data_IF_368453881297
#
_entry.id   IF_368453881297
#
_cell.length_a   1.000
_cell.length_b   1.000
_cell.length_c   1.000
_cell.angle_alpha   90.00
_cell.angle_beta   90.00
_cell.angle_gamma   90.00
#
_symmetry.space_group_name_H-M   'P 1'
#
loop_
_entity.id
_entity.type
_entity.pdbx_description
1 polymer ?
#
# COMPACT_ATOMS: atom_id res chain seq x y z
N UNK A 1 -16.75 -27.65 8.66
CA UNK A 1 -17.12 -26.19 8.67
C UNK A 1 -16.18 -25.27 8.15
N UNK A 2 -16.77 -24.36 7.08
CA UNK A 2 -15.94 -23.32 7.00
C UNK A 2 -15.36 -22.76 8.10
N UNK A 3 -14.45 -21.78 8.25
CA UNK A 3 -13.92 -20.92 9.32
C UNK A 3 -15.28 -19.58 9.52
N UNK A 4 -15.17 -18.94 10.35
CA UNK A 4 -15.94 -17.50 9.75
C UNK A 4 -15.18 -16.72 9.96
N UNK A 5 -15.65 -15.91 8.31
CA UNK A 5 -15.21 -15.14 7.71
C UNK A 5 -14.01 -14.28 8.32
N UNK A 6 -14.35 -14.02 9.55
CA UNK A 6 -13.15 -13.04 10.12
C UNK A 6 -12.14 -13.55 10.79
N UNK A 7 -12.52 -15.06 10.85
CA UNK A 7 -11.14 -15.85 11.45
C UNK A 7 -9.93 -16.72 9.97
N UNK A 8 -10.78 -16.40 9.17
CA UNK A 8 -10.24 -17.01 7.53
C UNK A 8 -9.45 -15.48 6.72
N UNK A 9 -9.85 -14.22 7.20
CA UNK A 9 -9.20 -13.07 6.83
C UNK A 9 -8.71 -12.73 7.73
N UNK A 10 -8.45 -12.86 8.89
CA UNK A 10 -8.21 -12.64 9.92
C UNK A 10 -6.71 -11.43 9.79
N UNK A 11 -6.15 -11.21 9.25
CA UNK A 11 -5.22 -9.84 9.66
C UNK A 11 -5.81 -8.62 8.99
N UNK A 12 -6.59 -9.03 7.42
CA UNK A 12 -7.23 -8.07 6.93
C UNK A 12 -8.23 -7.79 8.29
N UNK A 13 -8.99 -7.97 9.10
CA UNK A 13 -9.39 -7.02 10.39
C UNK A 13 -8.50 -6.82 11.44
N UNK A 14 -8.17 -7.16 11.47
CA UNK A 14 -6.74 -7.02 12.43
C UNK A 14 -5.97 -5.54 12.23
N UNK A 15 -5.81 -5.56 10.34
CA UNK A 15 -5.59 -4.53 9.92
C UNK A 15 -6.52 -3.06 10.03
N UNK A 16 -8.08 -3.42 9.71
CA UNK A 16 -9.00 -1.99 9.35
C UNK A 16 -9.19 -2.22 10.96
N UNK A 17 -9.34 -2.90 11.99
CA UNK A 17 -9.03 -1.97 13.02
C UNK A 17 -8.35 -1.30 13.47
N UNK A 18 -6.80 -2.01 13.43
CA UNK A 18 -5.85 -0.95 13.70
C UNK A 18 -5.80 0.42 13.00
N UNK A 19 -6.18 0.07 11.53
CA UNK A 19 -6.28 1.62 11.04
C UNK A 19 -7.84 2.37 11.61
N UNK A 20 -8.67 1.37 12.10
CA UNK A 20 -9.54 2.40 12.50
C UNK A 20 -9.67 3.02 13.89
N UNK A 21 -8.24 2.83 14.68
CA UNK A 21 -7.82 2.54 16.17
C UNK A 21 -7.13 4.43 15.90
N UNK A 22 -6.58 4.41 14.51
CA UNK A 22 -6.11 5.59 14.47
C UNK A 22 -6.38 7.23 13.72
N UNK A 23 -8.04 6.40 13.47
CA UNK A 23 -8.67 7.54 12.94
C UNK A 23 -8.91 9.14 14.03
N UNK A 24 -9.28 10.37 14.16
CA UNK A 24 -9.42 11.25 14.98
C UNK A 24 -10.95 10.50 16.16
N UNK A 25 -10.06 10.62 16.91
CA UNK A 25 -11.31 9.98 17.87
C UNK A 25 -11.52 8.31 17.80
N UNK A 26 -10.85 7.79 17.58
CA UNK A 26 -10.38 6.30 17.38
C UNK A 26 -12.02 5.71 16.53
N UNK A 27 -11.92 4.48 17.28
CA UNK A 27 -13.28 3.79 16.40
C UNK A 27 -14.69 4.79 16.75
N UNK A 28 -14.62 5.00 17.88
CA UNK A 28 -15.57 5.94 18.08
C UNK A 28 -16.13 7.00 17.26
N UNK A 29 -14.73 7.39 16.86
CA UNK A 29 -15.01 8.95 16.14
C UNK A 29 -15.49 8.10 14.27
N UNK A 30 -14.41 7.21 14.35
CA UNK A 30 -15.24 6.71 12.73
C UNK A 30 -16.45 6.17 12.77
N UNK A 31 -16.95 5.35 13.50
CA UNK A 31 -18.68 4.78 14.25
C UNK A 31 -19.46 6.26 13.71
N UNK A 32 -19.25 7.31 14.61
CA UNK A 32 -20.03 8.66 14.17
C UNK A 32 -20.00 8.78 12.35
N UNK A 33 -18.96 8.82 12.52
CA UNK A 33 -18.68 9.00 10.50
C UNK A 33 -19.79 8.37 9.89
N UNK A 34 -19.31 7.30 10.15
CA UNK A 34 -20.21 6.09 9.79
C UNK A 34 -22.19 5.92 9.79
N UNK A 35 -22.45 7.03 11.05
CA UNK A 35 -23.57 6.72 11.25
C UNK A 35 -23.85 5.18 11.83
N UNK A 36 -22.73 4.38 12.85
CA UNK A 36 -22.96 3.45 13.38
C UNK A 36 -22.67 3.69 14.78
N UNK A 37 -23.11 3.09 16.08
CA UNK A 37 -22.81 2.56 17.33
C UNK A 37 -21.08 2.30 17.53
N UNK A 38 -20.25 2.84 18.21
CA UNK A 38 -18.84 2.91 18.75
C UNK A 38 -18.96 1.07 18.45
N UNK A 39 -19.54 0.32 19.97
CA UNK A 39 -19.72 -1.07 19.65
C UNK A 39 -19.91 -1.87 18.52
N UNK A 40 -20.93 -1.65 18.15
CA UNK A 40 -21.48 -1.99 16.78
C UNK A 40 -20.14 -2.09 15.80
N UNK A 41 -19.61 -1.33 15.85
CA UNK A 41 -18.31 -0.57 14.58
C UNK A 41 -17.60 -1.62 15.21
N UNK A 42 -17.07 -1.68 16.57
CA UNK A 42 -15.62 -2.28 16.87
C UNK A 42 -15.66 -3.41 17.20
N UNK A 43 -17.02 -4.48 17.31
CA UNK A 43 -17.20 -5.65 17.32
C UNK A 43 -17.79 -6.42 15.76
N UNK A 44 -17.80 -5.67 14.59
CA UNK A 44 -17.71 -6.17 13.06
C UNK A 44 -16.46 -6.21 12.76
N UNK A 45 -15.12 -5.65 13.26
CA UNK A 45 -13.78 -5.30 13.40
C UNK A 45 -12.96 -6.37 13.94
N UNK A 46 -13.80 -6.63 15.33
CA UNK A 46 -12.76 -7.92 16.14
C UNK A 46 -13.25 -8.79 15.27
N UNK A 47 -12.11 -9.88 14.81
CA UNK A 47 -12.05 -11.07 14.58
C UNK A 47 -12.34 -12.09 15.27
N UNK A 48 -12.20 -11.48 16.61
CA UNK A 48 -12.53 -12.62 17.48
C UNK A 48 -13.99 -12.70 18.25
N UNK A 49 -14.72 -11.71 17.99
CA UNK A 49 -16.47 -11.44 18.12
C UNK A 49 -16.76 -12.11 17.69
N UNK A 50 -18.06 -12.74 18.32
CA UNK A 50 -19.25 -13.15 17.01
C UNK A 50 -20.22 -12.60 16.47
N UNK A 51 -19.96 -11.03 16.12
CA UNK A 51 -20.63 -10.35 15.53
C UNK A 51 -20.45 -10.35 14.02
N UNK A 52 -21.13 -10.48 12.58
CA UNK A 52 -21.00 -10.15 11.36
C UNK A 52 -20.13 -9.27 11.02
N UNK A 53 -19.25 -9.43 9.78
CA UNK A 53 -18.24 -8.88 9.00
C UNK A 53 -19.38 -7.51 8.68
N UNK A 54 -18.70 -6.54 8.92
CA UNK A 54 -19.22 -5.31 8.11
C UNK A 54 -19.24 -5.94 6.75
N UNK A 55 -20.63 -5.07 5.84
CA UNK A 55 -20.41 -4.74 4.60
C UNK A 55 -19.20 -4.63 3.93
N UNK A 56 -18.72 -4.95 2.37
CA UNK A 56 -17.87 -4.28 1.97
C UNK A 56 -17.85 -3.18 1.30
N UNK A 57 -19.10 -1.92 1.57
CA UNK A 57 -19.15 -0.70 1.57
C UNK A 57 -18.42 -0.10 2.66
N UNK A 58 -19.13 -0.70 3.76
CA UNK A 58 -18.50 -0.05 5.32
C UNK A 58 -16.47 -0.45 5.06
N UNK A 59 -16.37 -1.90 4.69
CA UNK A 59 -14.85 -1.77 5.06
C UNK A 59 -14.09 -0.61 4.02
N UNK A 60 -14.56 -0.52 2.52
CA UNK A 60 -14.19 0.57 1.73
C UNK A 60 -14.23 1.93 2.49
N UNK A 61 -15.28 2.18 3.03
CA UNK A 61 -15.35 3.80 3.85
C UNK A 61 -14.70 4.00 4.99
N UNK A 62 -14.17 2.63 5.85
CA UNK A 62 -13.32 2.48 6.64
C UNK A 62 -11.75 3.09 5.74
N UNK A 63 -11.48 2.12 4.78
CA UNK A 63 -10.08 2.22 4.01
C UNK A 63 -9.75 4.11 3.73
N UNK A 64 -11.10 4.56 2.88
CA UNK A 64 -11.10 6.00 2.42
C UNK A 64 -11.06 6.60 3.75
N UNK A 65 -11.90 6.76 5.04
CA UNK A 65 -11.48 7.76 6.03
C UNK A 65 -10.48 7.82 6.69
N UNK A 66 -9.80 6.40 7.16
CA UNK A 66 -8.48 5.64 7.27
C UNK A 66 -7.16 6.90 7.23
N UNK A 67 -7.80 6.54 6.05
CA UNK A 67 -6.75 7.06 4.59
C UNK A 67 -4.97 5.94 4.97
N UNK A 68 -5.05 4.74 5.80
CA UNK A 68 -4.42 3.96 6.91
C UNK A 68 -4.00 2.57 5.77
N UNK A 69 -2.98 3.15 5.23
CA UNK A 69 -2.29 1.80 3.96
C UNK A 69 -2.69 0.42 4.28
N UNK A 70 -2.59 -0.68 5.84
CA UNK A 70 -2.68 -1.62 6.62
C UNK A 70 -3.81 -2.43 6.07
N UNK A 71 -4.87 -1.99 6.01
CA UNK A 71 -6.01 -3.14 5.46
C UNK A 71 -5.81 -3.05 3.77
N UNK A 72 -5.59 -2.73 3.00
CA UNK A 72 -5.07 -2.40 1.81
C UNK A 72 -4.07 -3.47 1.88
N UNK A 73 -3.05 -3.06 2.21
CA UNK A 73 -1.71 -3.90 2.03
C UNK A 73 -1.94 -5.63 2.29
N UNK A 74 -2.84 -6.06 3.19
CA UNK A 74 -3.59 -7.19 3.61
C UNK A 74 -4.04 -7.65 2.66
N UNK A 75 -5.29 -6.74 2.40
CA UNK A 75 -6.23 -7.08 1.24
C UNK A 75 -5.08 -7.74 -0.50
N UNK A 76 -4.24 -6.94 -0.75
CA UNK A 76 -3.11 -6.93 -1.81
C UNK A 76 -2.24 -8.56 -1.28
N UNK A 77 -1.80 -8.72 -0.56
CA UNK A 77 -1.26 -9.88 -0.05
C UNK A 77 -2.27 -11.03 -0.46
N UNK A 78 -3.53 -11.23 -0.27
CA UNK A 78 -4.12 -12.24 -0.81
C UNK A 78 -4.23 -12.75 -2.38
N UNK A 79 -3.59 -12.06 -3.34
CA UNK A 79 -3.04 -12.02 -4.54
C UNK A 79 -1.70 -12.25 -4.74
N UNK A 80 -0.93 -12.02 -3.59
CA UNK A 80 0.67 -11.90 -3.32
C UNK A 80 1.14 -10.71 -4.24
N UNK A 81 0.45 -9.40 -4.07
CA UNK A 81 0.40 -8.02 -4.42
C UNK A 81 1.12 -7.51 -3.72
N UNK A 82 2.07 -6.36 -3.80
CA UNK A 82 2.14 -5.74 -2.63
C UNK A 82 1.97 -3.77 -2.88
N UNK A 83 1.09 -3.71 -2.44
CA UNK A 83 0.39 -2.24 -2.67
C UNK A 83 1.99 -1.42 -2.63
N UNK A 84 2.14 -0.38 -3.59
CA UNK A 84 2.78 0.89 -3.81
C UNK A 84 2.62 2.05 -4.25
N UNK A 85 2.88 3.30 -2.86
CA UNK A 85 2.12 4.25 -3.58
C UNK A 85 2.62 5.16 -4.88
N UNK A 86 2.13 5.31 -5.54
CA UNK A 86 2.17 5.95 -6.59
C UNK A 86 2.15 7.57 -6.87
N UNK A 87 3.50 8.26 -6.28
CA UNK A 87 3.99 9.26 -5.90
C UNK A 87 4.47 9.91 -7.45
N UNK A 88 3.64 10.45 -8.62
CA UNK A 88 3.89 10.81 -9.66
C UNK A 88 3.33 12.18 -9.24
N UNK A 89 4.42 12.57 -8.55
CA UNK A 89 3.81 13.72 -8.15
C UNK A 89 3.64 15.32 -9.14
N UNK A 90 2.62 15.55 -9.53
CA UNK A 90 1.41 16.24 -9.86
C UNK A 90 2.02 16.34 -11.31
N UNK A 91 2.57 15.62 -12.04
CA UNK A 91 3.04 15.67 -13.09
C UNK A 91 2.65 15.10 -13.83
N UNK A 92 0.90 15.19 -14.38
CA UNK A 92 0.42 14.74 -15.79
C UNK A 92 1.27 14.58 -17.02
N UNK A 93 2.25 13.71 -16.78
CA UNK A 93 3.03 13.86 -17.73
C UNK A 93 2.46 13.09 -18.94
N UNK A 94 2.66 13.85 -20.28
CA UNK A 94 2.21 13.19 -21.53
C UNK A 94 3.04 11.75 -21.65
N UNK A 95 2.91 10.96 -22.60
CA UNK A 95 3.56 9.63 -22.74
C UNK A 95 4.91 9.65 -22.83
N UNK A 96 5.03 10.61 -23.96
CA UNK A 96 6.50 11.15 -24.38
C UNK A 96 7.71 11.21 -22.99
N UNK A 97 6.84 12.38 -22.47
CA UNK A 97 7.67 12.94 -21.18
C UNK A 97 7.68 11.44 -19.90
N UNK A 98 6.43 10.74 -20.16
CA UNK A 98 6.82 9.32 -19.24
C UNK A 98 8.05 8.57 -19.49
N UNK A 99 8.05 8.81 -20.75
CA UNK A 99 9.27 7.95 -21.55
C UNK A 99 10.61 8.26 -20.81
N UNK A 100 10.91 10.11 -21.48
CA UNK A 100 11.79 10.47 -21.32
C UNK A 100 12.53 10.26 -19.09
N UNK A 101 11.14 10.31 -18.40
CA UNK A 101 11.67 10.16 -17.29
C UNK A 101 12.05 8.91 -16.86
N UNK A 102 11.67 7.97 -17.87
CA UNK A 102 11.89 6.65 -16.99
C UNK A 102 13.37 6.34 -17.52
N UNK A 103 13.95 6.56 -19.08
CA UNK A 103 15.16 6.77 -19.80
C UNK A 103 16.19 7.09 -18.46
N UNK A 104 16.15 8.43 -18.30
CA UNK A 104 16.57 9.08 -17.25
C UNK A 104 16.91 8.53 -15.66
N UNK A 105 15.49 8.34 -15.11
CA UNK A 105 16.12 6.96 -13.78
C UNK A 105 16.61 5.88 -14.55
N UNK A 106 16.32 5.15 -15.03
CA UNK A 106 17.43 4.05 -15.86
C UNK A 106 18.69 4.16 -15.69
N UNK A 107 19.30 5.43 -16.45
CA UNK A 107 20.70 5.75 -16.35
C UNK A 107 20.84 5.91 -15.34
N UNK A 108 20.24 6.40 -14.37
CA UNK A 108 20.37 7.12 -13.00
C UNK A 108 21.14 5.93 -12.39
N UNK A 109 20.06 5.01 -12.10
CA UNK A 109 20.05 3.66 -11.32
C UNK A 109 21.26 3.04 -11.80
N UNK A 110 21.13 2.81 -13.43
CA UNK A 110 22.68 2.44 -13.85
C UNK A 110 23.78 2.85 -13.71
N UNK A 111 24.28 4.17 -13.38
CA UNK A 111 25.02 4.82 -12.94
C UNK A 111 25.33 4.74 -11.36
N UNK A 112 24.47 4.41 -10.70
CA UNK A 112 24.59 4.35 -9.08
C UNK A 112 25.12 2.87 -9.31
N UNK A 113 24.31 1.83 -9.39
CA UNK A 113 24.46 0.39 -9.72
C UNK A 113 26.06 0.33 -10.18
N UNK A 114 26.80 1.05 -11.53
CA UNK A 114 27.90 0.78 -11.83
C UNK A 114 29.11 1.42 -10.66
N UNK A 115 28.84 2.36 -10.32
CA UNK A 115 29.61 3.32 -9.12
C UNK A 115 29.39 2.32 -7.93
N UNK A 116 28.44 1.65 -7.30
CA UNK A 116 28.58 0.67 -6.25
C UNK A 116 29.15 -1.24 -6.74
N UNK A 117 29.14 -0.96 -8.37
CA UNK A 117 29.68 -2.10 -8.95
C UNK A 117 31.48 -2.42 -8.64
N UNK A 118 32.27 -1.74 -7.92
CA UNK A 118 33.62 -1.84 -7.40
C UNK A 118 33.03 -2.64 -6.26
N UNK A 119 32.19 -2.56 -5.51
CA UNK A 119 31.50 -3.68 -4.31
C UNK A 119 30.46 -4.67 -4.99
N UNK A 120 30.21 -4.89 -5.96
CA UNK A 120 29.53 -6.04 -6.63
C UNK A 120 29.72 -7.45 -6.99
N UNK A 121 31.50 -7.14 -6.78
CA UNK A 121 32.51 -8.33 -6.54
C UNK A 121 31.82 -9.35 -4.93
N UNK A 122 31.53 -8.55 -4.66
CA UNK A 122 31.47 -9.16 -3.25
C UNK A 122 29.66 -9.54 -3.00
N UNK A 123 28.99 -9.09 -3.91
CA UNK A 123 27.56 -9.61 -3.41
C UNK A 123 26.91 -8.62 -2.55
N UNK A 124 27.32 -7.41 -1.76
CA UNK A 124 26.68 -6.67 -0.71
C UNK A 124 26.70 -5.50 -1.46
N UNK A 125 25.34 -4.99 -1.06
CA UNK A 125 25.22 -3.13 -0.54
C UNK A 125 25.15 -2.92 0.64
N UNK A 126 26.14 -1.53 0.92
CA UNK A 126 26.16 -1.22 1.94
C UNK A 126 25.05 0.08 2.62
N UNK A 127 25.22 0.60 3.74
CA UNK A 127 23.89 1.28 3.92
C UNK A 127 23.98 2.82 3.25
N UNK A 128 25.02 3.03 2.56
CA UNK A 128 24.85 4.18 2.00
C UNK A 128 24.58 4.15 0.09
N UNK A 129 25.15 3.04 -0.49
CA UNK A 129 24.28 2.87 -1.70
C UNK A 129 23.20 2.10 -1.59
N UNK A 130 22.54 1.83 -0.67
CA UNK A 130 21.02 1.35 -0.47
C UNK A 130 20.37 2.73 -0.31
N UNK A 131 20.46 3.53 0.31
CA UNK A 131 20.16 4.92 1.01
C UNK A 131 20.15 5.40 -0.71
N UNK A 132 20.91 5.52 -1.80
CA UNK A 132 20.98 6.17 -2.88
C UNK A 132 19.88 5.51 -3.68
N UNK A 133 20.70 3.92 -3.80
CA UNK A 133 19.62 2.97 -4.80
C UNK A 133 18.18 2.75 -4.69
N UNK A 134 17.46 2.68 -2.94
CA UNK A 134 16.35 2.70 -2.64
C UNK A 134 15.07 3.63 -3.77
N UNK A 135 15.49 4.60 -3.50
CA UNK A 135 14.42 5.95 -3.59
C UNK A 135 14.18 5.97 -5.09
N UNK A 136 15.45 5.65 -6.07
CA UNK A 136 15.64 5.46 -7.88
C UNK A 136 14.70 4.02 -8.03
N UNK A 137 14.72 3.23 -7.16
CA UNK A 137 14.44 1.81 -7.68
C UNK A 137 12.44 1.63 -7.66
N UNK A 138 12.36 2.73 -6.51
CA UNK A 138 10.99 3.14 -6.08
C UNK A 138 10.28 3.82 -7.05
N UNK A 139 11.16 5.41 -7.37
CA UNK A 139 10.79 6.07 -8.60
C UNK A 139 10.69 5.04 -9.82
N UNK A 140 11.25 4.56 -10.49
CA UNK A 140 11.49 3.24 -11.57
C UNK A 140 10.37 2.53 -11.89
N UNK A 141 9.65 1.77 -10.24
CA UNK A 141 8.94 0.60 -10.17
C UNK A 141 7.52 1.34 -10.50
N UNK A 142 7.41 3.08 -10.05
CA UNK A 142 6.13 4.10 -10.03
C UNK A 142 5.92 4.29 -11.58
N UNK A 143 6.90 5.28 -12.29
CA UNK A 143 7.02 5.05 -13.57
C UNK A 143 6.90 4.13 -14.53
N UNK A 144 7.06 2.85 -14.46
CA UNK A 144 7.05 1.27 -15.02
C UNK A 144 5.38 1.26 -15.16
N UNK A 145 4.97 1.21 -13.57
CA UNK A 145 3.40 0.76 -13.21
C UNK A 145 2.58 1.80 -14.30
N UNK A 146 3.14 3.08 -14.24
CA UNK A 146 1.98 4.09 -15.13
C UNK A 146 2.16 3.97 -16.45
N UNK A 147 3.40 3.38 -17.10
CA UNK A 147 3.67 3.10 -18.73
C UNK A 147 2.82 2.04 -18.95
N UNK A 148 2.92 0.89 -18.40
CA UNK A 148 2.77 -0.01 -18.32
C UNK A 148 0.81 0.14 -18.58
N UNK A 149 0.17 0.82 -17.20
CA UNK A 149 -1.24 0.64 -17.67
C UNK A 149 -1.64 1.81 -18.33
N UNK A 150 -0.83 2.32 -19.13
CA UNK A 150 -1.23 3.66 -20.17
C UNK A 150 -0.93 3.15 -21.82
N UNK A 151 -0.32 2.16 -21.83
CA UNK A 151 -0.36 1.09 -22.78
C UNK A 151 -1.40 -0.21 -23.14
N UNK A 152 -1.89 -0.40 -21.85
CA UNK A 152 -2.93 -1.62 -21.21
C UNK A 152 -4.37 -1.31 -21.59
N UNK A 153 -4.55 -0.04 -21.32
CA UNK A 153 -5.60 0.28 -21.45
C UNK A 153 -6.06 1.03 -23.03
#
# INVERSE_FOLDING_TARGET
MSRPAKQEYRQVFLALQSDAKKYPGGIAGLARVLNKSPEGLANCLDPNHDAQPPSLSIVLQVIELTQEKRAVFEICQLVNQTPMDIDMGSADLNEESQVKHFLSLVASASACLNTGSEHLKDGRFDASERKELAPLLLELNQVTASLYKRFSE
#
